data_IF_420885629045
#
_entry.id   IF_420885629045
#
_cell.length_a   1.000
_cell.length_b   1.000
_cell.length_c   1.000
_cell.angle_alpha   90.00
_cell.angle_beta   90.00
_cell.angle_gamma   90.00
#
_symmetry.space_group_name_H-M   'P 1'
#
loop_
_entity.id
_entity.type
_entity.pdbx_description
1 polymer ?
#
# COMPACT_ATOMS: atom_id res chain seq x y z
N UNK A 1 -5.86 10.09 28.29
CA UNK A 1 -6.76 9.51 28.00
C UNK A 1 -7.22 10.50 26.83
N UNK A 2 -6.76 10.11 25.49
CA UNK A 2 -7.83 11.14 24.31
C UNK A 2 -9.06 10.71 23.91
N UNK A 3 -9.91 11.80 24.55
CA UNK A 3 -11.29 11.90 24.20
C UNK A 3 -11.58 12.19 22.81
N UNK A 4 -12.77 11.65 22.88
CA UNK A 4 -13.78 11.51 21.24
C UNK A 4 -13.86 12.42 21.20
N UNK A 5 -13.67 13.53 21.92
CA UNK A 5 -13.85 15.56 21.50
C UNK A 5 -12.30 15.76 20.51
N UNK A 6 -11.33 15.47 20.59
CA UNK A 6 -9.79 15.03 19.92
C UNK A 6 -9.81 14.71 18.70
N UNK A 7 -10.52 13.78 18.09
CA UNK A 7 -10.90 13.44 16.72
C UNK A 7 -10.98 14.34 15.92
N UNK A 8 -9.84 14.24 14.43
CA UNK A 8 -10.22 15.31 13.47
C UNK A 8 -11.65 15.55 12.89
N UNK A 9 -12.26 16.26 12.60
CA UNK A 9 -13.90 16.86 11.57
C UNK A 9 -13.72 15.92 10.68
N UNK A 10 -12.49 15.30 9.80
CA UNK A 10 -12.97 14.37 8.36
C UNK A 10 -12.90 13.43 9.10
N UNK A 11 -12.57 12.46 10.25
CA UNK A 11 -12.99 11.16 10.89
C UNK A 11 -13.94 11.24 11.50
N UNK A 12 -14.94 12.20 12.03
CA UNK A 12 -15.87 12.14 12.38
C UNK A 12 -17.38 12.72 11.56
N UNK A 13 -17.11 13.07 10.26
CA UNK A 13 -18.25 13.38 9.47
C UNK A 13 -18.12 12.57 7.98
N UNK A 14 -16.81 11.52 8.10
CA UNK A 14 -16.66 10.62 7.31
C UNK A 14 -17.06 9.45 6.84
N UNK A 15 -18.16 8.61 6.83
CA UNK A 15 -17.80 7.30 7.04
C UNK A 15 -16.31 7.00 6.17
N UNK A 16 -15.82 5.25 6.56
CA UNK A 16 -15.10 5.07 6.36
C UNK A 16 -14.78 4.83 5.03
N UNK A 17 -15.71 4.35 4.32
CA UNK A 17 -15.82 3.98 2.86
C UNK A 17 -15.80 5.43 1.71
N UNK A 18 -15.76 6.69 2.51
CA UNK A 18 -14.94 7.99 1.84
C UNK A 18 -14.00 7.89 1.54
N UNK A 19 -13.57 7.77 3.43
CA UNK A 19 -12.13 7.97 3.32
C UNK A 19 -11.39 7.32 2.48
N UNK A 20 -11.62 6.32 2.22
CA UNK A 20 -11.25 4.85 1.01
C UNK A 20 -11.36 5.32 0.07
N UNK A 21 -12.15 6.06 -0.78
CA UNK A 21 -13.01 6.46 -1.73
C UNK A 21 -11.86 7.90 -1.69
N UNK A 22 -11.31 8.54 -0.85
CA UNK A 22 -10.46 9.59 -1.30
C UNK A 22 -9.03 8.97 -0.94
N UNK A 23 -8.62 7.82 -0.69
CA UNK A 23 -7.35 7.34 -0.46
C UNK A 23 -6.55 6.42 -1.51
N UNK A 24 -7.74 6.12 -2.42
CA UNK A 24 -8.38 5.70 -3.87
C UNK A 24 -7.17 6.53 -4.56
N UNK A 25 -7.26 7.88 -4.62
CA UNK A 25 -6.56 8.73 -5.73
C UNK A 25 -5.42 8.87 -5.13
N UNK A 26 -4.75 8.72 -4.32
CA UNK A 26 -3.41 9.33 -3.35
C UNK A 26 -2.42 8.03 -4.10
N UNK A 27 -0.95 8.82 -4.72
CA UNK A 27 -0.07 7.81 -4.57
C UNK A 27 0.23 6.78 -3.75
N UNK A 28 0.82 5.73 -3.94
CA UNK A 28 1.90 5.15 -2.75
C UNK A 28 2.42 5.84 -1.98
N UNK A 29 3.30 6.63 -2.29
CA UNK A 29 4.29 7.55 -1.16
C UNK A 29 3.03 8.48 -0.17
N UNK A 30 2.28 8.92 -0.63
CA UNK A 30 0.95 10.04 -0.07
C UNK A 30 0.72 8.74 1.08
N UNK A 31 -0.10 7.33 0.25
CA UNK A 31 -0.70 6.81 1.40
C UNK A 31 0.27 6.11 2.39
N UNK A 32 1.86 6.13 1.99
CA UNK A 32 1.89 5.58 3.10
C UNK A 32 2.43 6.74 4.04
N UNK A 33 2.52 7.88 3.69
CA UNK A 33 2.72 9.06 4.64
C UNK A 33 1.14 9.28 5.41
N UNK A 34 0.14 9.28 5.35
CA UNK A 34 -1.43 9.03 5.58
C UNK A 34 -1.34 7.84 6.45
N UNK A 35 -0.28 6.51 6.48
CA UNK A 35 -0.57 5.76 6.89
C UNK A 35 0.31 5.77 8.73
N UNK A 36 0.76 7.01 8.38
CA UNK A 36 1.68 7.23 9.46
C UNK A 36 0.74 8.45 10.90
N UNK A 37 -0.49 8.97 9.95
CA UNK A 37 -1.19 10.39 10.67
C UNK A 37 -1.65 9.57 12.05
N UNK A 38 -2.18 8.39 11.71
CA UNK A 38 -3.28 7.76 12.49
C UNK A 38 -3.30 6.51 13.11
N UNK A 39 -3.63 5.65 14.04
CA UNK A 39 -4.33 4.58 14.04
C UNK A 39 -5.12 4.33 12.72
N UNK A 40 -6.42 4.84 13.14
CA UNK A 40 -7.16 4.69 12.22
C UNK A 40 -7.20 5.07 10.25
N UNK A 41 -5.83 6.07 10.44
CA UNK A 41 -5.41 6.23 9.15
C UNK A 41 -4.67 5.05 8.52
N UNK A 42 -3.55 4.93 9.72
CA UNK A 42 -2.69 3.17 9.30
C UNK A 42 -3.81 2.03 8.62
N UNK A 43 -4.75 1.87 9.40
CA UNK A 43 -5.66 0.79 8.69
C UNK A 43 -6.60 1.10 7.40
N UNK A 44 -6.88 2.59 7.33
CA UNK A 44 -7.21 2.73 5.99
C UNK A 44 -6.14 2.89 5.21
N UNK A 45 -5.10 3.43 4.88
CA UNK A 45 -4.08 3.72 4.20
C UNK A 45 -3.54 2.24 3.55
N UNK A 46 -3.85 1.35 4.79
CA UNK A 46 -2.61 -0.07 4.13
C UNK A 46 -4.09 -0.90 3.60
N UNK A 47 -5.50 -0.41 3.64
CA UNK A 47 -6.72 -1.33 2.97
C UNK A 47 -6.21 -1.99 1.62
N UNK A 48 -6.41 -3.20 1.32
CA UNK A 48 -6.01 -3.68 0.16
C UNK A 48 -6.71 -3.10 -1.21
N UNK A 49 -7.91 -2.23 -1.22
CA UNK A 49 -9.09 -2.21 -2.29
C UNK A 49 -7.83 -0.80 -3.23
N UNK A 50 -6.92 -0.09 -2.16
CA UNK A 50 -5.83 1.19 -2.26
C UNK A 50 -5.04 0.34 -2.98
N UNK A 51 -4.61 -0.98 -3.12
CA UNK A 51 -2.88 -1.60 -3.30
C UNK A 51 -3.60 -2.57 -4.66
N UNK A 52 -4.36 -1.81 -5.73
CA UNK A 52 -4.65 -2.85 -6.31
C UNK A 52 -3.56 -2.74 -7.61
N UNK A 53 -3.10 -1.64 -8.30
CA UNK A 53 -2.04 -1.38 -8.23
C UNK A 53 -0.97 -0.64 -8.19
N UNK A 54 0.31 -0.94 -8.61
CA UNK A 54 1.34 -0.04 -7.69
C UNK A 54 2.27 -0.45 -8.62
N UNK A 55 2.92 1.45 -9.40
CA UNK A 55 4.15 1.15 -10.18
C UNK A 55 5.25 1.76 -9.14
N UNK A 56 6.49 1.31 -9.37
CA UNK A 56 7.36 1.12 -8.47
C UNK A 56 8.66 2.00 -9.12
N UNK A 57 8.23 2.13 -10.48
CA UNK A 57 9.30 3.33 -11.68
C UNK A 57 10.30 4.44 -10.99
N UNK A 58 9.41 5.01 -10.81
CA UNK A 58 9.86 6.28 -10.27
C UNK A 58 10.93 6.27 -8.90
N UNK A 59 10.93 4.84 -8.28
CA UNK A 59 11.74 4.45 -6.86
C UNK A 59 12.52 3.75 -7.21
N UNK A 60 12.60 3.08 -8.56
CA UNK A 60 13.60 2.19 -8.68
C UNK A 60 15.08 1.98 -8.09
N UNK A 61 15.69 2.94 -7.84
CA UNK A 61 16.83 2.87 -7.38
C UNK A 61 16.88 2.87 -5.80
N UNK A 62 15.53 2.90 -5.08
CA UNK A 62 15.18 2.74 -3.88
C UNK A 62 14.39 1.48 -3.34
N UNK A 63 13.84 1.28 -4.35
CA UNK A 63 13.27 -0.13 -3.89
C UNK A 63 14.33 -1.06 -4.27
N UNK A 64 14.55 -1.87 -2.58
CA UNK A 64 14.62 -3.50 -2.03
C UNK A 64 13.75 -4.49 -2.05
N UNK A 65 14.24 -5.49 -2.31
CA UNK A 65 13.67 -6.54 -2.02
C UNK A 65 12.48 -6.38 -0.86
N UNK A 66 13.14 -6.40 0.86
CA UNK A 66 12.42 -5.75 1.84
C UNK A 66 11.16 -5.10 1.68
N UNK A 67 11.05 -4.34 0.63
CA UNK A 67 10.11 -3.33 0.44
C UNK A 67 8.60 -4.01 -0.95
N UNK A 68 9.54 -5.21 -1.48
CA UNK A 68 8.43 -5.72 -2.19
C UNK A 68 7.22 -6.60 -1.52
N UNK A 69 8.87 -7.32 -0.33
CA UNK A 69 7.65 -8.37 0.93
C UNK A 69 6.87 -7.43 1.64
N UNK A 70 7.44 -6.37 2.08
CA UNK A 70 6.27 -5.58 2.98
C UNK A 70 4.82 -5.34 2.41
N UNK A 71 4.75 -4.95 0.97
CA UNK A 71 3.72 -5.08 -0.05
C UNK A 71 3.19 -6.30 -0.17
N UNK A 72 3.81 -7.21 -0.15
CA UNK A 72 3.38 -8.36 -0.36
C UNK A 72 2.43 -9.13 0.82
N UNK A 73 2.99 -8.76 1.99
CA UNK A 73 2.57 -9.05 3.42
C UNK A 73 1.17 -8.23 3.59
N UNK A 74 0.88 -6.58 3.14
CA UNK A 74 0.22 -5.69 3.65
C UNK A 74 -1.04 -5.83 2.20
N UNK A 75 -0.80 -6.11 0.88
CA UNK A 75 -1.83 -6.35 0.07
C UNK A 75 -2.33 -7.39 -0.47
N UNK A 76 -1.28 -8.40 0.31
CA UNK A 76 -1.75 -9.86 -0.17
C UNK A 76 -2.87 -10.33 -1.36
N UNK A 77 -3.75 -10.62 -1.22
CA UNK A 77 -4.97 -11.03 -2.30
C UNK A 77 -5.07 -9.73 -3.03
N UNK A 78 -5.30 -8.75 -2.90
CA UNK A 78 -5.97 -7.69 -3.45
C UNK A 78 -4.97 -6.84 -4.33
N UNK A 79 -3.79 -7.23 -4.59
CA UNK A 79 -2.87 -6.58 -5.57
C UNK A 79 -2.54 -7.45 -6.98
N UNK A 80 -3.24 -6.83 -7.77
CA UNK A 80 -3.25 -7.02 -9.28
C UNK A 80 -2.50 -6.73 -10.74
N UNK A 81 -1.68 -5.39 -10.30
CA UNK A 81 -0.66 -5.17 -10.92
C UNK A 81 0.57 -4.79 -10.57
N UNK A 82 1.41 -5.33 -10.51
CA UNK A 82 3.07 -4.71 -9.76
C UNK A 82 4.04 -4.07 -11.20
N UNK A 83 4.62 -3.42 -11.22
CA UNK A 83 5.14 -2.89 -11.85
C UNK A 83 7.02 -2.74 -10.84
N UNK A 84 8.01 -3.25 -11.60
CA UNK A 84 9.67 -3.55 -10.51
C UNK A 84 10.34 -3.17 -11.68
N UNK A 85 9.89 -2.30 -12.95
CA UNK A 85 10.82 -2.22 -13.97
C UNK A 85 12.10 -1.14 -13.38
N UNK A 86 13.38 -1.96 -13.86
CA UNK A 86 14.69 -1.14 -13.19
C UNK A 86 14.94 -1.38 -11.81
N UNK A 87 13.97 -1.80 -11.50
CA UNK A 87 14.23 -2.44 -9.71
C UNK A 87 15.27 -3.34 -9.03
N UNK A 88 16.61 -2.90 -9.95
CA UNK A 88 17.83 -3.93 -9.67
C UNK A 88 17.82 -4.44 -8.08
N UNK A 89 17.29 -3.59 -7.07
CA UNK A 89 17.71 -4.35 -5.61
C UNK A 89 16.63 -5.30 -5.26
N UNK A 90 15.98 -6.18 -6.45
CA UNK A 90 14.64 -6.40 -6.20
C UNK A 90 15.37 -8.65 -6.42
N UNK A 91 15.92 -9.13 -5.58
CA UNK A 91 15.80 -10.41 -5.93
C UNK A 91 15.26 -11.34 -5.55
N UNK A 92 15.50 -12.62 -6.17
CA UNK A 92 14.55 -13.93 -5.97
C UNK A 92 13.94 -14.18 -4.97
N UNK A 93 14.74 -14.09 -3.80
CA UNK A 93 13.82 -14.20 -2.05
C UNK A 93 12.45 -13.46 -2.18
N UNK A 94 12.73 -11.82 -2.63
CA UNK A 94 11.49 -10.89 -2.25
C UNK A 94 10.66 -11.78 -3.33
N UNK A 95 10.64 -11.86 -4.57
CA UNK A 95 10.07 -12.42 -5.80
C UNK A 95 9.27 -13.75 -5.32
N UNK A 96 10.12 -14.94 -4.91
CA UNK A 96 9.74 -16.07 -3.85
C UNK A 96 8.29 -15.69 -3.27
N UNK A 97 8.55 -14.95 -2.21
CA UNK A 97 7.99 -13.75 -0.79
C UNK A 97 6.43 -13.36 -1.27
N UNK A 98 7.03 -12.64 -2.14
CA UNK A 98 5.61 -12.35 -2.94
C UNK A 98 4.79 -13.01 -3.49
N UNK A 99 5.65 -14.12 -4.44
CA UNK A 99 4.44 -15.01 -5.32
C UNK A 99 3.58 -15.78 -4.06
N UNK A 100 4.24 -16.16 -2.74
CA UNK A 100 3.34 -16.55 -1.67
C UNK A 100 2.15 -16.08 -1.30
N UNK A 101 2.41 -14.81 -1.16
CA UNK A 101 1.14 -13.62 -0.76
C UNK A 101 0.31 -13.26 -1.38
N UNK A 102 0.72 -12.81 -3.09
CA UNK A 102 0.02 -12.45 -3.87
C UNK A 102 -0.99 -13.09 -5.06
N UNK A 103 -1.09 -13.88 -4.45
CA UNK A 103 -1.86 -15.16 -4.84
C UNK A 103 -2.78 -14.52 -6.67
N UNK A 104 -3.21 -13.34 -5.87
CA UNK A 104 -4.68 -13.00 -7.56
C UNK A 104 -4.21 -12.15 -8.40
N UNK A 105 -2.01 -12.11 -8.58
CA UNK A 105 -1.74 -11.40 -9.40
C UNK A 105 -2.12 -11.39 -11.09
N UNK A 106 -2.05 -10.73 -11.79
CA UNK A 106 -2.68 -10.36 -12.76
C UNK A 106 -2.10 -10.06 -14.01
N UNK A 107 -1.10 -9.38 -13.39
CA UNK A 107 0.28 -8.47 -14.30
C UNK A 107 1.35 -8.28 -13.45
N UNK A 108 2.77 -8.72 -13.71
CA UNK A 108 3.44 -8.51 -13.33
C UNK A 108 4.90 -8.06 -14.24
N UNK A 109 5.14 -6.80 -14.24
CA UNK A 109 6.39 -6.31 -14.84
C UNK A 109 7.48 -5.98 -14.32
N UNK A 110 9.01 -7.32 -14.20
CA UNK A 110 10.14 -6.44 -13.93
C UNK A 110 10.67 -6.09 -14.83
#
# INVERSE_FOLDING_TARGET
>A
MFSNSDEAVINKKLPKELLLRIFSFLDVVTLCRCAQVSRAWNVLALDGSNWQRIDLFDFQRDIEGRVVENISKRCGGFLRKLSLRGCLGVGDNALRTFAQNCRNIEVLSL
#
